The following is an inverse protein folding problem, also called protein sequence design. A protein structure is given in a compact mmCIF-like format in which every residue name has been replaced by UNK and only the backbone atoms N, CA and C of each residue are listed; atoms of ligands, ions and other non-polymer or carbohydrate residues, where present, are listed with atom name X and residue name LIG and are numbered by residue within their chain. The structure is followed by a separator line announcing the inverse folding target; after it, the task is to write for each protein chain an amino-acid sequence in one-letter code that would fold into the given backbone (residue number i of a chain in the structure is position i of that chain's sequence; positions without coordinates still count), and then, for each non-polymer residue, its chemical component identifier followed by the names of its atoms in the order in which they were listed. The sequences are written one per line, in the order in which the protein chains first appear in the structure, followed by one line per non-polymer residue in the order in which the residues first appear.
data_IF_048606127429
#
_entry.id   IF_048606127429
#
_cell.length_a   1.000
_cell.length_b   1.000
_cell.length_c   1.000
_cell.angle_alpha   90.00
_cell.angle_beta   90.00
_cell.angle_gamma   90.00
#
_symmetry.space_group_name_H-M   'P 1'
#
loop_
_entity.id
_entity.type
_entity.pdbx_description
1 polymer ?
#
# COMPACT_ATOMS: atom_id res chain seq x y z
N UNK A 1 21.01 -28.00 25.14
CA UNK A 1 19.55 -27.35 25.71
C UNK A 1 19.20 -26.27 24.81
N UNK A 2 20.38 -25.37 24.20
CA UNK A 2 19.58 -24.28 24.03
C UNK A 2 18.99 -24.20 22.48
N UNK A 3 19.02 -25.05 21.41
CA UNK A 3 18.37 -25.15 20.66
C UNK A 3 17.31 -25.25 20.33
N UNK A 4 16.74 -25.76 21.71
CA UNK A 4 14.87 -25.79 21.55
C UNK A 4 14.51 -24.20 21.97
N UNK A 5 14.86 -23.53 22.63
CA UNK A 5 15.12 -21.79 22.77
C UNK A 5 14.93 -21.16 21.74
N UNK A 6 15.81 -21.48 21.10
CA UNK A 6 15.96 -20.18 19.47
C UNK A 6 14.92 -20.80 19.06
N UNK A 7 14.42 -21.95 18.54
CA UNK A 7 13.44 -22.29 17.79
C UNK A 7 11.91 -21.94 18.05
N UNK A 8 12.00 -22.17 19.21
CA UNK A 8 10.67 -21.55 20.25
C UNK A 8 10.33 -20.06 19.99
N UNK A 9 11.61 -19.37 20.18
CA UNK A 9 11.38 -17.88 20.04
C UNK A 9 11.44 -17.91 18.34
N UNK A 10 12.02 -18.21 17.36
CA UNK A 10 11.83 -17.87 16.20
C UNK A 10 10.33 -17.96 15.67
N UNK A 11 9.49 -19.46 15.91
CA UNK A 11 7.98 -19.99 15.75
C UNK A 11 7.41 -18.50 15.90
N UNK A 12 7.86 -18.33 17.28
CA UNK A 12 7.16 -16.79 18.28
C UNK A 12 7.28 -15.77 17.24
N UNK A 13 8.27 -15.30 16.88
CA UNK A 13 8.14 -14.29 15.96
C UNK A 13 7.81 -14.35 15.00
N UNK A 14 7.48 -15.03 13.86
CA UNK A 14 7.13 -15.93 12.78
C UNK A 14 5.94 -15.75 12.50
N UNK A 15 4.60 -16.14 14.01
CA UNK A 15 3.53 -16.24 14.43
C UNK A 15 2.87 -14.31 14.40
N UNK A 16 3.75 -14.03 15.05
CA UNK A 16 3.82 -12.46 15.32
C UNK A 16 3.78 -11.66 14.03
N UNK A 17 4.81 -12.02 13.05
CA UNK A 17 4.75 -11.53 11.75
C UNK A 17 3.34 -11.98 10.74
N UNK A 18 2.95 -12.75 10.90
CA UNK A 18 2.16 -13.13 10.21
C UNK A 18 0.95 -12.40 10.73
N UNK A 19 0.54 -11.94 11.90
CA UNK A 19 -0.74 -11.40 12.66
C UNK A 19 -0.52 -9.50 12.37
N UNK A 20 0.55 -9.38 12.30
CA UNK A 20 0.69 -7.80 12.27
C UNK A 20 1.75 -7.17 11.27
N UNK A 21 1.20 -6.33 10.46
CA UNK A 21 1.93 -5.63 9.61
C UNK A 21 2.86 -4.98 9.60
N UNK A 22 2.95 -4.38 10.79
CA UNK A 22 4.46 -3.78 11.35
C UNK A 22 5.46 -5.07 11.22
N UNK A 23 5.13 -5.77 12.18
CA UNK A 23 6.35 -6.97 12.79
C UNK A 23 6.17 -7.66 11.80
N UNK A 24 5.48 -7.53 10.15
CA UNK A 24 5.98 -8.74 8.73
C UNK A 24 6.84 -7.88 8.21
N UNK A 25 6.90 -6.25 8.20
CA UNK A 25 7.74 -5.56 7.66
C UNK A 25 9.27 -5.39 8.22
N UNK A 26 9.16 -5.74 9.86
CA UNK A 26 10.20 -6.18 10.80
C UNK A 26 10.96 -7.39 9.78
N UNK A 27 10.58 -8.23 10.00
CA UNK A 27 10.54 -9.72 9.77
C UNK A 27 11.25 -10.19 8.50
N UNK A 28 10.65 -9.59 7.37
CA UNK A 28 11.50 -9.12 6.05
C UNK A 28 12.61 -8.35 5.90
N UNK A 29 12.30 -6.95 6.67
CA UNK A 29 13.38 -6.24 6.30
C UNK A 29 14.26 -6.07 7.99
N UNK A 30 14.99 -6.65 8.81
CA UNK A 30 15.65 -5.94 9.79
C UNK A 30 15.76 -4.71 10.07
N UNK A 31 16.51 -3.89 9.00
CA UNK A 31 16.98 -2.60 9.33
C UNK A 31 15.60 -1.44 9.15
N UNK A 32 14.82 -2.25 8.75
CA UNK A 32 13.19 -1.14 8.95
C UNK A 32 13.59 -0.07 9.61
N UNK A 33 13.12 1.25 9.43
CA UNK A 33 13.30 2.37 10.85
C UNK A 33 11.96 2.47 11.42
N UNK A 34 12.06 1.59 12.47
CA UNK A 34 10.32 1.57 13.07
C UNK A 34 10.40 3.44 13.98
N UNK A 35 9.37 4.07 13.65
CA UNK A 35 8.91 5.21 13.91
C UNK A 35 7.45 5.00 14.56
N UNK A 36 6.68 5.59 15.54
CA UNK A 36 5.59 6.09 16.24
C UNK A 36 4.33 5.58 14.45
N UNK A 37 4.94 6.99 13.37
CA UNK A 37 4.14 6.96 12.46
C UNK A 37 3.94 5.54 11.11
N UNK A 38 5.15 5.06 11.54
CA UNK A 38 5.01 3.28 10.73
C UNK A 38 4.13 2.66 11.55
N UNK A 39 4.15 2.32 12.79
CA UNK A 39 3.39 1.70 13.90
C UNK A 39 1.71 2.30 13.52
N UNK A 40 1.77 3.42 13.47
CA UNK A 40 0.19 3.72 13.89
C UNK A 40 -0.84 3.26 12.23
N UNK A 41 0.18 3.95 11.18
CA UNK A 41 0.11 3.64 9.83
C UNK A 41 -0.21 1.89 9.76
N UNK A 42 0.41 0.91 10.07
CA UNK A 42 0.60 -0.63 10.10
C UNK A 42 -0.85 -0.94 10.77
N UNK A 43 -0.80 -0.31 12.00
CA UNK A 43 -1.98 -0.73 13.20
C UNK A 43 -3.50 -0.74 12.34
N UNK A 44 -3.54 1.03 11.32
CA UNK A 44 -4.65 1.09 10.88
C UNK A 44 -5.10 0.59 9.72
N UNK A 45 -3.90 -0.14 9.31
CA UNK A 45 -4.05 -1.01 7.93
C UNK A 45 -4.36 -2.65 8.37
N UNK A 46 -4.04 -3.36 9.23
CA UNK A 46 -4.65 -4.35 10.22
C UNK A 46 -5.75 -4.27 10.04
N UNK A 47 -6.15 -3.05 11.17
CA UNK A 47 -7.72 -2.95 11.03
C UNK A 47 -8.54 -2.84 9.49
N UNK A 48 -7.98 -2.15 9.19
CA UNK A 48 -8.67 -1.88 7.49
C UNK A 48 -8.75 -3.37 6.83
N UNK A 49 -8.12 -4.37 6.98
CA UNK A 49 -8.32 -5.84 6.46
C UNK A 49 -9.23 -6.50 7.29
N UNK A 50 -8.92 -5.99 8.84
CA UNK A 50 -10.19 -6.39 9.13
C UNK A 50 -11.54 -6.42 9.07
N UNK A 51 -12.07 -4.91 8.49
CA UNK A 51 -12.85 -4.16 8.50
C UNK A 51 -13.28 -4.78 7.02
N UNK A 52 -12.47 -4.81 5.85
CA UNK A 52 -12.59 -5.39 4.60
C UNK A 52 -13.04 -7.08 4.27
N UNK A 53 -12.40 -7.52 5.36
CA UNK A 53 -12.88 -9.24 5.43
C UNK A 53 -13.93 -9.59 6.22
N UNK A 54 -14.53 -8.90 6.85
CA UNK A 54 -15.87 -8.76 7.48
C UNK A 54 -17.05 -7.87 6.40
N UNK A 55 -16.79 -7.46 5.76
CA UNK A 55 -17.41 -6.81 4.69
C UNK A 55 -18.22 -5.25 4.70
N UNK A 56 -17.23 -5.01 5.58
CA UNK A 56 -17.55 -3.24 5.90
C UNK A 56 -17.10 -2.19 4.67
N UNK A 57 -16.53 -2.52 3.72
CA UNK A 57 -15.71 -1.86 2.47
C UNK A 57 -15.28 -0.55 2.59
N UNK A 58 -14.01 -0.85 3.62
CA UNK A 58 -13.40 0.41 4.59
C UNK A 58 -13.19 1.32 3.19
N UNK A 59 -12.65 2.72 3.46
CA UNK A 59 -12.34 3.80 2.51
C UNK A 59 -11.07 4.51 3.37
N UNK A 60 -9.69 4.13 3.34
CA UNK A 60 -8.63 5.05 4.06
C UNK A 60 -8.22 6.06 3.11
N UNK A 61 -8.23 7.20 3.35
CA UNK A 61 -7.44 8.19 2.98
C UNK A 61 -5.79 8.38 4.05
N UNK A 62 -4.93 8.62 3.27
CA UNK A 62 -3.70 8.43 4.31
C UNK A 62 -2.51 9.46 3.52
N UNK A 63 -2.88 10.88 4.68
CA UNK A 63 -1.90 12.03 3.30
C UNK A 63 -0.10 11.99 4.83
N UNK A 64 0.77 12.05 3.96
CA UNK A 64 1.76 12.21 4.98
C UNK A 64 2.71 12.72 3.76
N UNK A 65 4.10 13.28 4.25
CA UNK A 65 4.94 14.20 3.95
C UNK A 65 5.69 13.05 2.60
N UNK A 66 6.36 14.00 1.43
CA UNK A 66 7.09 12.53 0.93
C UNK A 66 8.39 12.08 1.29
N UNK A 67 8.48 10.89 0.94
CA UNK A 67 10.47 10.38 1.50
C UNK A 67 9.82 9.88 3.18
N UNK A 68 8.26 9.72 3.86
CA UNK A 68 8.59 9.33 4.84
C UNK A 68 7.72 7.88 5.14
N UNK A 69 8.04 7.22 3.99
CA UNK A 69 7.87 5.69 3.77
C UNK A 69 6.38 5.24 3.62
N UNK A 70 5.30 6.03 3.29
CA UNK A 70 3.98 5.66 3.20
C UNK A 70 3.65 5.02 2.20
N UNK A 71 4.72 4.64 0.94
CA UNK A 71 4.69 4.46 -0.66
C UNK A 71 4.99 2.65 0.37
N UNK A 72 6.28 2.52 0.78
CA UNK A 72 6.80 1.60 1.14
C UNK A 72 6.24 0.51 2.01
N UNK A 73 5.26 1.22 2.89
CA UNK A 73 4.10 0.06 3.50
C UNK A 73 3.15 0.22 2.78
N UNK A 74 2.50 0.61 2.25
CA UNK A 74 0.93 0.61 1.52
C UNK A 74 0.90 -0.14 0.20
N UNK A 75 2.12 0.28 -0.60
CA UNK A 75 2.37 -0.16 -1.67
C UNK A 75 3.27 -1.72 -2.12
N UNK A 76 4.01 -1.48 -1.54
CA UNK A 76 5.00 -2.68 -1.35
C UNK A 76 4.94 -3.85 -0.01
N UNK A 77 4.50 -3.04 1.40
CA UNK A 77 4.78 -4.55 2.12
C UNK A 77 3.20 -4.73 2.13
N UNK A 78 2.36 -4.40 2.36
CA UNK A 78 0.88 -4.66 2.92
C UNK A 78 0.30 -5.72 1.52
N UNK A 79 0.29 -5.32 0.40
CA UNK A 79 0.10 -6.38 -1.07
C UNK A 79 0.71 -7.70 -0.94
N UNK A 80 2.04 -7.75 -0.22
CA UNK A 80 2.66 -8.90 -0.06
C UNK A 80 2.25 -9.42 1.63
N UNK A 81 2.17 -8.77 2.10
CA UNK A 81 1.47 -9.25 3.37
C UNK A 81 -0.18 -9.69 3.25
N UNK A 82 -0.47 -8.81 2.37
CA UNK A 82 -2.40 -9.36 2.09
C UNK A 82 -2.39 -10.56 1.08
N UNK A 83 -1.49 -10.76 0.48
CA UNK A 83 -1.35 -12.18 -0.43
C UNK A 83 -1.16 -13.19 0.38
N UNK A 84 -0.22 -13.06 1.22
CA UNK A 84 0.33 -14.15 2.46
C UNK A 84 -0.52 -14.82 3.10
N UNK A 85 -1.90 -13.81 3.22
CA UNK A 85 -2.97 -14.13 4.34
C UNK A 85 -4.26 -14.64 3.44
N UNK A 86 -4.29 -13.71 2.37
CA UNK A 86 -5.33 -14.24 1.38
C UNK A 86 -5.19 -14.35 -0.14
N UNK A 87 -4.47 -15.85 -0.36
CA UNK A 87 -3.91 -15.91 -1.86
C UNK A 87 -4.86 -16.19 -2.88
N UNK A 88 -6.04 -16.22 -2.48
CA UNK A 88 -7.35 -16.02 -3.40
C UNK A 88 -7.82 -14.21 -4.24
N UNK A 89 -7.44 -13.38 -3.73
CA UNK A 89 -7.56 -12.05 -3.41
C UNK A 89 -7.13 -11.30 -4.59
N UNK A 90 -7.38 -9.85 -5.34
CA UNK A 90 -6.62 -9.58 -6.17
C UNK A 90 -6.56 -8.41 -5.64
N UNK A 91 -5.49 -7.52 -5.53
CA UNK A 91 -4.78 -6.21 -5.58
C UNK A 91 -4.79 -5.16 -6.88
N UNK A 92 -5.04 -4.19 -6.74
CA UNK A 92 -5.20 -3.23 -7.97
C UNK A 92 -4.50 -1.87 -7.18
N UNK A 93 -3.20 -1.91 -7.72
CA UNK A 93 -2.49 -0.65 -7.62
C UNK A 93 -2.06 0.24 -8.41
N UNK A 94 -2.29 1.27 -8.06
CA UNK A 94 -2.08 2.89 -9.24
C UNK A 94 -1.52 3.78 -8.71
N UNK A 95 -0.31 4.33 -9.49
CA UNK A 95 -0.04 5.73 -9.34
C UNK A 95 -0.32 6.22 -9.94
N UNK A 96 0.08 7.72 -10.48
CA UNK A 96 0.54 9.03 -11.23
C UNK A 96 0.56 7.99 -12.84
N UNK A 97 1.79 7.59 -12.23
CA UNK A 97 2.22 6.72 -13.67
C UNK A 97 2.26 5.26 -14.14
N UNK A 98 2.04 4.76 -15.03
CA UNK A 98 2.56 3.24 -15.29
C UNK A 98 4.25 2.44 -14.70
N UNK A 99 4.65 3.34 -15.19
CA UNK A 99 6.09 3.33 -14.63
C UNK A 99 6.78 3.12 -13.43
N UNK A 100 6.35 3.86 -12.42
CA UNK A 100 6.17 3.62 -10.55
C UNK A 100 5.14 3.10 -10.26
N UNK A 101 4.32 2.60 -10.78
CA UNK A 101 3.22 1.34 -10.57
C UNK A 101 4.09 0.10 -10.53
N UNK A 102 4.59 0.02 -11.99
CA UNK A 102 5.48 -1.19 -12.32
C UNK A 102 6.73 -1.11 -11.05
N UNK A 103 7.11 -0.10 -10.92
CA UNK A 103 8.49 -0.49 -10.16
C UNK A 103 8.18 -0.84 -8.73
N UNK A 104 7.00 -0.33 -8.08
CA UNK A 104 6.05 -0.99 -6.87
C UNK A 104 5.77 -1.99 -7.39
N UNK A 105 5.14 -2.71 -8.21
CA UNK A 105 5.14 -3.78 -8.46
C UNK A 105 6.02 -5.30 -8.55
N UNK A 106 7.66 -4.57 -8.76
CA UNK A 106 8.47 -5.50 -9.06
C UNK A 106 8.86 -5.71 -7.34
N UNK A 107 9.17 -4.53 -6.53
CA UNK A 107 9.16 -4.94 -5.45
C UNK A 107 8.36 -5.36 -4.39
N UNK A 108 6.97 -5.85 -4.86
CA UNK A 108 6.31 -6.59 -4.39
C UNK A 108 6.49 -7.89 -4.81
N UNK A 109 6.95 -8.30 -5.70
CA UNK A 109 7.44 -9.30 -5.77
C UNK A 109 8.83 -10.04 -5.37
N UNK A 110 9.55 -8.92 -5.53
CA UNK A 110 11.15 -9.31 -4.83
C UNK A 110 10.51 -9.16 -3.16
N UNK A 111 9.73 -9.03 -2.19
CA UNK A 111 9.10 -8.71 -1.21
C UNK A 111 9.04 -10.67 -0.80
N UNK A 112 7.82 -10.96 -1.75
CA UNK A 112 7.62 -12.55 -2.15
C UNK A 112 8.17 -13.35 -2.08
N UNK A 113 9.44 -13.17 -3.26
CA UNK A 113 10.18 -14.31 -3.58
C UNK A 113 11.33 -14.15 -2.30
N UNK A 114 11.70 -13.39 -1.55
CA UNK A 114 12.38 -13.91 -0.33
C UNK A 114 12.40 -14.48 0.08
N UNK A 115 13.39 -15.79 1.09
CA UNK A 115 13.38 -16.77 1.66
C UNK A 115 12.22 -16.38 2.93
N UNK A 116 12.58 -15.29 3.88
CA UNK A 116 11.68 -15.24 4.89
C UNK A 116 10.27 -14.65 4.86
N UNK A 117 10.05 -14.26 3.69
CA UNK A 117 8.19 -14.56 2.90
C UNK A 117 8.13 -15.80 2.83
N UNK A 118 8.66 -16.79 2.30
CA UNK A 118 8.51 -18.39 1.84
C UNK A 118 8.23 -19.12 3.78
N UNK A 119 9.32 -18.52 4.73
CA UNK A 119 8.84 -18.93 5.70
C UNK A 119 7.69 -18.33 6.52
N UNK A 120 7.09 -17.48 6.31
CA UNK A 120 5.98 -16.82 6.74
C UNK A 120 4.59 -17.87 6.47
N UNK A 121 4.51 -17.53 4.83
CA UNK A 121 3.84 -17.84 3.87
C UNK A 121 3.95 -18.79 2.81
N UNK A 122 4.16 -19.96 3.14
CA UNK A 122 4.39 -21.40 2.59
C UNK A 122 3.94 -21.48 1.10
N UNK A 123 2.35 -21.32 1.39
CA UNK A 123 1.13 -21.39 0.61
C UNK A 123 1.11 -20.33 -0.53
N UNK A 124 1.64 -18.84 -0.03
CA UNK A 124 1.89 -17.62 -1.14
C UNK A 124 3.10 -17.81 -1.86
N UNK A 125 2.82 -17.98 -2.87
CA UNK A 125 4.17 -17.99 -3.56
C UNK A 125 3.80 -17.52 -5.20
N UNK A 126 4.99 -17.04 -5.63
CA UNK A 126 4.93 -16.54 -7.14
C UNK A 126 5.55 -17.73 -8.06
N UNK A 127 4.75 -18.65 -8.82
CA UNK A 127 5.43 -19.53 -9.78
C UNK A 127 5.94 -18.94 -10.68
N UNK A 128 7.13 -19.50 -11.09
CA UNK A 128 7.86 -19.21 -12.68
C UNK A 128 7.32 -20.21 -13.64
N UNK A 129 6.64 -20.93 -13.18
CA UNK A 129 6.15 -22.14 -14.66
C UNK A 129 4.72 -22.47 -14.36
N UNK A 130 4.24 -22.63 -15.20
CA UNK A 130 2.74 -23.33 -15.11
C UNK A 130 3.00 -24.46 -14.11
N UNK A 131 1.87 -24.14 -13.09
CA UNK A 131 1.92 -25.69 -12.46
C UNK A 131 0.32 -26.18 -12.75
N UNK A 132 0.32 -27.56 -13.54
CA UNK A 132 -1.23 -28.27 -13.42
C UNK A 132 -1.58 -27.18 -14.97
N UNK A 133 -0.86 -26.88 -16.07
CA UNK A 133 -0.88 -26.34 -17.06
C UNK A 133 -1.83 -24.85 -16.67
N UNK A 134 -1.75 -24.24 -15.82
CA UNK A 134 -2.07 -23.05 -15.90
C UNK A 134 -1.10 -22.22 -15.80
N UNK A 135 -0.94 -21.30 -16.82
CA UNK A 135 -0.15 -20.20 -16.86
C UNK A 135 -0.07 -19.12 -16.00
N UNK A 136 0.88 -18.56 -15.05
CA UNK A 136 0.51 -17.64 -14.03
C UNK A 136 1.56 -16.13 -14.73
N UNK A 137 0.87 -15.26 -15.07
CA UNK A 137 1.12 -14.04 -15.01
C UNK A 137 2.39 -13.43 -14.67
N UNK A 138 3.44 -13.41 -15.01
CA UNK A 138 4.82 -12.90 -14.28
C UNK A 138 5.21 -11.24 -14.78
N UNK A 139 4.92 -10.13 -14.77
CA UNK A 139 5.60 -8.93 -15.50
C UNK A 139 5.34 -8.12 -14.58
N UNK A 140 6.25 -6.64 -14.80
CA UNK A 140 5.91 -5.53 -14.67
C UNK A 140 4.38 -4.97 -14.28
N UNK A 141 3.49 -5.83 -15.24
CA UNK A 141 2.01 -5.00 -14.90
C UNK A 141 1.06 -5.84 -13.78
N UNK A 142 1.56 -6.83 -14.21
CA UNK A 142 0.78 -7.53 -13.36
C UNK A 142 1.43 -9.63 -12.81
N UNK A 143 0.97 -9.99 -11.81
CA UNK A 143 1.28 -11.21 -11.66
C UNK A 143 0.23 -12.07 -10.89
N UNK A 144 0.51 -13.15 -10.98
CA UNK A 144 -0.46 -14.44 -10.30
C UNK A 144 0.10 -14.84 -8.95
N UNK A 145 -0.63 -15.37 -8.05
CA UNK A 145 -0.60 -16.72 -7.15
C UNK A 145 -0.49 -17.94 -7.42
N UNK A 146 0.84 -18.85 -7.40
CA UNK A 146 0.43 -19.52 -7.68
C UNK A 146 0.17 -20.39 -7.02
N UNK A 147 -1.10 -21.65 -7.50
CA UNK A 147 -2.52 -22.60 -7.56
C UNK A 147 -3.17 -21.88 -6.83
N UNK A 148 -3.49 -20.53 -6.89
CA UNK A 148 -3.91 -19.53 -5.99
C UNK A 148 -5.12 -18.59 -7.54
N UNK A 149 -6.01 -18.11 -7.19
CA UNK A 149 -7.20 -16.99 -7.89
C UNK A 149 -6.10 -15.65 -8.00
N UNK A 150 -5.73 -15.43 -6.65
CA UNK A 150 -5.09 -13.86 -6.39
C UNK A 150 -4.04 -13.57 -7.77
N UNK A 151 -4.39 -12.14 -7.95
CA UNK A 151 -3.57 -11.67 -8.97
C UNK A 151 -3.19 -10.07 -8.52
N UNK A 152 -2.29 -9.59 -8.82
CA UNK A 152 -1.87 -7.86 -8.76
C UNK A 152 -2.03 -7.73 -10.26
N UNK A 153 -2.48 -6.26 -9.88
CA UNK A 153 -2.05 -5.45 -11.22
C UNK A 153 -2.08 -4.14 -10.82
N UNK A 154 -1.12 -3.35 -11.83
CA UNK A 154 -0.48 -2.05 -11.51
C UNK A 154 -0.95 -1.38 -13.01
N UNK A 155 -1.44 0.31 -12.66
CA UNK A 155 -1.66 1.24 -14.05
C UNK A 155 -1.22 2.08 -13.45
N UNK A 156 -0.87 3.20 -14.47
CA UNK A 156 -1.41 4.35 -14.10
C UNK A 156 -2.95 4.96 -13.68
N UNK A 157 -2.87 6.04 -12.87
CA UNK A 157 -4.05 6.54 -13.02
C UNK A 157 -4.77 6.81 -14.68
N UNK A 158 -5.76 6.59 -14.81
CA UNK A 158 -6.63 7.43 -16.41
C UNK A 158 -6.02 6.12 -17.07
N UNK A 159 -5.33 5.15 -16.73
CA UNK A 159 -4.98 3.39 -17.42
C UNK A 159 -6.30 2.73 -17.52
N UNK A 160 -6.21 1.66 -18.48
CA UNK A 160 -7.39 0.67 -18.62
C UNK A 160 -7.45 -0.28 -17.27
N UNK A 161 -8.43 -0.58 -16.36
CA UNK A 161 -8.77 -1.71 -15.32
C UNK A 161 -9.59 -2.75 -15.84
N UNK A 162 -9.76 -2.77 -17.06
CA UNK A 162 -10.95 -2.87 -17.97
C UNK A 162 -10.59 -4.80 -18.02
N UNK A 163 -11.70 -5.23 -17.21
CA UNK A 163 -11.99 -6.87 -16.99
C UNK A 163 -11.59 -7.26 -15.67
N UNK A 164 -10.83 -6.18 -15.03
CA UNK A 164 -9.96 -6.97 -13.68
C UNK A 164 -11.25 -6.72 -12.57
N UNK A 165 -11.38 -7.42 -11.59
CA UNK A 165 -11.74 -7.60 -10.33
C UNK A 165 -10.56 -7.02 -9.25
N UNK A 166 -10.96 -6.22 -8.73
CA UNK A 166 -10.07 -5.66 -7.62
C UNK A 166 -10.83 -5.89 -5.56
N UNK A 167 -10.00 -5.93 -5.11
CA UNK A 167 -10.28 -7.01 -3.52
C UNK A 167 -9.99 -5.84 -2.88
N UNK A 168 -8.58 -5.11 -3.08
CA UNK A 168 -7.88 -3.76 -2.27
C UNK A 168 -7.48 -3.43 -3.51
N UNK A 169 -7.70 -2.03 -3.46
CA UNK A 169 -7.67 -1.46 -4.28
C UNK A 169 -6.40 0.00 -3.49
N UNK A 170 -5.26 0.12 -3.78
CA UNK A 170 -4.72 1.44 -3.66
C UNK A 170 -4.50 1.90 -4.77
N UNK A 171 -4.32 4.06 -4.63
CA UNK A 171 -3.86 4.73 -5.11
C UNK A 171 -3.35 5.08 -4.47
N UNK A 172 -2.22 5.42 -5.09
CA UNK A 172 -0.71 6.39 -4.85
C UNK A 172 -0.40 7.14 -5.36
N UNK A 173 0.10 8.58 -4.55
CA UNK A 173 -0.31 9.79 -5.55
C UNK A 173 -0.73 10.11 -6.42
N UNK A 174 -2.24 9.77 -6.60
CA UNK A 174 -2.42 10.27 -8.32
C UNK A 174 -2.57 11.05 -9.13
N UNK A 175 -1.34 12.20 -8.57
CA UNK A 175 -1.07 13.40 -9.25
C UNK A 175 0.36 13.79 -8.81
N UNK A 176 1.03 13.72 -10.24
CA UNK A 176 2.58 13.77 -10.26
C UNK A 176 3.30 15.07 -9.44
N UNK A 177 2.44 16.01 -9.28
CA UNK A 177 3.11 17.25 -9.41
C UNK A 177 2.26 18.41 -8.97
N UNK A 178 2.76 19.73 -8.54
CA UNK A 178 1.93 21.30 -7.87
C UNK A 178 1.19 21.55 -9.14
N UNK A 179 1.31 21.83 -10.23
CA UNK A 179 0.88 22.11 -11.89
C UNK A 179 -0.08 21.22 -12.29
N UNK A 180 0.06 20.07 -12.12
CA UNK A 180 -0.98 18.98 -12.30
C UNK A 180 -2.18 19.20 -11.18
N UNK A 181 -1.68 19.53 -9.94
CA UNK A 181 -2.68 19.62 -9.16
C UNK A 181 -3.83 20.97 -8.89
N UNK A 182 -2.83 21.72 -9.61
CA UNK A 182 -3.72 23.47 -10.04
C UNK A 182 -4.40 23.33 -11.07
N UNK A 183 -4.89 22.13 -12.14
CA UNK A 183 -5.51 22.24 -13.03
C UNK A 183 -6.91 21.50 -12.41
N UNK A 184 -7.60 22.38 -13.23
CA UNK A 184 -9.19 21.53 -12.98
C UNK A 184 -9.68 20.70 -13.76
N UNK A 185 -8.80 20.67 -14.92
CA UNK A 185 -9.48 19.31 -15.82
C UNK A 185 -8.67 18.38 -15.60
N UNK A 186 -7.24 18.08 -15.07
CA UNK A 186 -6.66 16.75 -14.50
C UNK A 186 -7.93 16.67 -12.80
N UNK A 187 -7.70 17.20 -12.33
CA UNK A 187 -8.74 16.75 -11.29
C UNK A 187 -9.85 16.39 -11.65
N UNK A 188 -10.71 17.13 -12.50
CA UNK A 188 -11.67 16.56 -13.10
C UNK A 188 -11.51 14.54 -13.82
N UNK A 189 -10.76 14.38 -14.45
CA UNK A 189 -10.39 13.95 -15.24
C UNK A 189 -10.20 12.76 -14.66
N UNK A 190 -9.24 12.79 -12.86
CA UNK A 190 -9.28 11.91 -12.20
C UNK A 190 -10.00 11.29 -11.37
N UNK A 191 -11.06 12.67 -10.90
CA UNK A 191 -12.40 12.53 -10.54
C UNK A 191 -13.05 11.36 -11.39
N UNK A 192 -13.18 11.85 -13.00
CA UNK A 192 -14.07 10.99 -13.48
C UNK A 192 -13.87 9.27 -14.19
N UNK A 193 -12.42 9.44 -13.92
CA UNK A 193 -11.61 7.61 -14.01
C UNK A 193 -11.70 7.15 -12.61
N UNK A 194 -11.59 7.31 -11.42
CA UNK A 194 -11.84 6.89 -10.03
C UNK A 194 -13.46 6.50 -10.35
N UNK A 195 -14.48 7.34 -10.74
CA UNK A 195 -15.74 6.95 -10.38
C UNK A 195 -16.44 6.13 -11.76
N UNK A 196 -16.13 5.91 -12.48
CA UNK A 196 -16.37 5.14 -13.95
C UNK A 196 -15.91 4.06 -13.90
N UNK A 197 -14.71 4.19 -13.97
CA UNK A 197 -13.32 3.04 -13.54
C UNK A 197 -12.50 1.85 -12.47
N UNK A 198 -12.59 2.92 -11.76
CA UNK A 198 -12.18 2.04 -10.20
C UNK A 198 -13.14 1.59 -9.55
N UNK A 199 -13.98 2.44 -9.34
CA UNK A 199 -15.00 1.94 -8.32
C UNK A 199 -15.61 0.92 -9.07
N UNK A 200 -16.44 1.28 -10.18
CA UNK A 200 -16.75 -0.39 -11.13
C UNK A 200 -16.11 -1.52 -11.12
N UNK A 201 -14.55 -1.41 -10.33
CA UNK A 201 -13.92 -2.71 -10.28
C UNK A 201 -13.86 -3.41 -9.30
N UNK A 202 -14.03 -2.40 -8.29
CA UNK A 202 -14.35 -3.18 -6.70
C UNK A 202 -15.07 -3.81 -6.89
N UNK A 203 -14.66 -5.33 -5.99
CA UNK A 203 -15.23 -6.44 -5.70
C UNK A 203 -16.32 -6.09 -4.42
N UNK A 204 -17.74 -6.91 -4.27
CA UNK A 204 -18.41 -6.65 -3.22
C UNK A 204 -17.94 -6.40 -1.75
N UNK A 205 -17.07 -6.87 -1.39
CA UNK A 205 -16.35 -6.66 -0.35
C UNK A 205 -14.80 -6.61 -0.19
N UNK A 206 -15.14 -5.12 -0.90
CA UNK A 206 -13.19 -4.81 -0.98
C UNK A 206 -13.34 -3.50 -0.50
N UNK A 207 -11.72 -2.90 -0.09
CA UNK A 207 -11.68 -1.85 0.36
C UNK A 207 -10.91 -1.03 -0.76
N UNK A 208 -10.53 0.06 -0.15
CA UNK A 208 -9.94 1.30 -1.16
C UNK A 208 -8.64 2.31 -0.01
N UNK A 209 -7.86 2.11 -0.31
CA UNK A 209 -6.67 2.82 0.58
C UNK A 209 -6.26 3.89 -1.04
N UNK A 210 -6.38 5.35 -0.27
CA UNK A 210 -5.85 6.72 -1.07
C UNK A 210 -4.74 7.36 -0.48
N UNK A 211 -3.74 7.29 -0.70
CA UNK A 211 -2.82 8.08 -0.49
C UNK A 211 -2.43 8.76 -1.33
N UNK A 212 -1.62 10.48 -1.15
CA UNK A 212 -1.19 11.55 -1.03
C UNK A 212 -0.75 12.71 -0.86
N UNK A 213 0.22 12.74 -0.98
CA UNK A 213 0.78 14.32 -0.48
C UNK A 213 0.23 15.29 -1.06
N UNK A 214 -0.68 16.12 -0.42
CA UNK A 214 -1.51 16.83 -0.63
C UNK A 214 -0.95 18.05 -1.17
N UNK A 215 -1.62 18.56 -2.21
CA UNK A 215 -1.38 19.81 -3.39
C UNK A 215 -2.26 20.51 -3.06
N UNK A 216 -3.78 20.03 -3.42
CA UNK A 216 -4.74 20.67 -3.42
C UNK A 216 -6.14 20.03 -2.40
N UNK A 217 -6.89 20.56 -1.73
CA UNK A 217 -8.03 20.80 -0.89
C UNK A 217 -8.96 20.02 -1.75
N UNK A 218 -9.23 20.72 -2.82
CA UNK A 218 -10.00 19.82 -3.75
C UNK A 218 -9.80 18.60 -4.98
N UNK A 219 -8.50 17.93 -4.48
CA UNK A 219 -8.01 16.71 -4.78
C UNK A 219 -8.84 15.51 -4.95
N UNK A 220 -8.27 14.36 -5.17
CA UNK A 220 -9.30 12.65 -4.92
C UNK A 220 -9.56 12.77 -3.78
N UNK A 221 -8.14 13.04 -3.07
CA UNK A 221 -8.34 12.67 -1.40
C UNK A 221 -9.69 13.50 -0.55
N UNK A 222 -9.48 15.00 -1.42
CA UNK A 222 -10.26 15.92 -0.76
C UNK A 222 -11.79 15.84 -1.45
N UNK A 223 -12.39 15.25 -2.26
CA UNK A 223 -13.32 15.03 -2.92
C UNK A 223 -13.95 13.21 -2.51
N UNK A 224 -13.03 12.60 -1.89
CA UNK A 224 -13.37 11.11 -1.49
C UNK A 224 -13.65 11.46 -0.15
N UNK A 225 -13.15 12.65 0.41
CA UNK A 225 -13.89 12.82 1.74
C UNK A 225 -14.94 13.41 1.94
N UNK A 226 -15.19 14.41 1.35
CA UNK A 226 -16.33 14.79 1.41
C UNK A 226 -17.44 14.40 0.60
N UNK A 227 -17.40 13.10 0.17
CA UNK A 227 -18.31 12.41 -0.85
C UNK A 227 -18.85 11.07 0.25
N UNK A 228 -17.73 11.00 0.61
CA UNK A 228 -17.81 9.68 1.47
C UNK A 228 -17.63 9.62 2.86
N UNK A 229 -18.65 9.96 3.63
CA UNK A 229 -18.40 10.39 5.36
C UNK A 229 -17.67 9.24 6.06
N UNK A 230 -18.14 8.49 5.41
CA UNK A 230 -17.14 6.99 6.37
C UNK A 230 -16.02 6.78 6.02
N UNK A 231 -15.38 7.25 4.72
CA UNK A 231 -13.64 7.11 5.22
C UNK A 231 -13.04 7.81 6.40
N UNK A 232 -12.29 6.88 6.23
CA UNK A 232 -11.30 6.83 7.46
C UNK A 232 -10.23 8.03 7.29
N UNK A 233 -9.87 9.40 7.67
CA UNK A 233 -8.37 9.55 7.60
C UNK A 233 -7.59 10.07 8.50
N UNK A 234 -6.22 9.12 7.96
CA UNK A 234 -4.87 9.71 8.26
C UNK A 234 -4.40 10.82 8.12
N UNK A 235 -4.24 11.87 8.72
CA UNK A 235 -3.32 12.77 7.90
C UNK A 235 -1.87 13.23 8.96
N UNK A 236 -0.50 12.81 8.26
CA UNK A 236 0.59 13.47 9.31
C UNK A 236 0.92 14.66 8.54
N UNK A 237 1.81 15.27 9.35
CA UNK A 237 2.21 16.45 9.08
C UNK A 237 3.68 16.60 9.22
N UNK A 238 4.77 16.99 8.69
CA UNK A 238 6.32 17.10 8.45
C UNK A 238 7.13 17.07 9.67
N UNK A 239 6.16 18.29 10.67
CA UNK A 239 6.48 19.01 11.60
C UNK A 239 4.72 18.85 12.34
N UNK A 240 4.89 18.32 13.86
CA UNK A 240 3.38 18.13 14.29
C UNK A 240 3.10 19.67 15.13
N UNK A 241 2.33 19.93 16.24
CA UNK A 241 1.83 20.79 16.92
C UNK A 241 2.77 21.32 17.60
N UNK A 242 3.25 20.40 18.19
CA UNK A 242 4.39 20.65 19.39
C UNK A 242 5.92 20.96 18.74
N UNK A 243 6.15 21.20 17.63
CA UNK A 243 7.46 21.18 16.75
C UNK A 243 8.28 20.02 16.82
N UNK A 244 7.87 18.84 16.52
CA UNK A 244 8.89 17.50 16.16
C UNK A 244 8.51 17.03 15.18
N UNK A 245 9.86 16.95 14.55
CA UNK A 245 9.42 16.05 12.90
C UNK A 245 8.71 14.66 13.34
N UNK A 246 8.26 14.15 12.02
CA UNK A 246 6.97 12.92 12.19
C UNK A 246 8.06 11.85 12.27
N UNK A 247 9.02 11.87 11.61
CA UNK A 247 10.39 11.08 11.31
C UNK A 247 11.75 10.93 11.51
N UNK A 248 12.30 11.46 12.83
CA UNK A 248 13.00 11.96 13.29
C UNK A 248 14.54 11.72 12.40
N UNK A 249 14.36 10.34 12.20
CA UNK A 249 15.52 9.57 11.95
C UNK A 249 15.64 9.12 10.25
N UNK A 250 14.61 9.42 9.70
CA UNK A 250 14.57 10.07 8.45
C UNK A 250 15.03 11.56 8.06
N UNK A 251 14.51 12.06 8.61
CA UNK A 251 14.24 13.86 8.44
C UNK A 251 14.16 14.56 9.76
N UNK A 252 15.42 14.78 10.32
CA UNK A 252 15.81 15.81 10.63
C UNK A 252 14.95 17.19 10.73
N UNK A 253 14.88 17.81 12.15
CA UNK A 253 14.22 18.75 12.22
C UNK A 253 14.60 19.90 11.75
N UNK A 254 16.11 20.03 11.67
CA UNK A 254 16.86 21.50 11.36
C UNK A 254 16.13 21.17 9.33
N UNK A 255 16.40 19.94 8.53
CA UNK A 255 16.22 19.98 8.00
C UNK A 255 14.84 19.99 6.96
N UNK A 256 13.66 19.93 7.82
CA UNK A 256 12.52 19.96 7.86
C UNK A 256 12.23 21.84 7.97
N UNK A 257 13.06 22.24 8.80
CA UNK A 257 12.75 24.02 9.12
C UNK A 257 13.27 24.58 7.41
N UNK A 258 14.48 24.03 7.54
CA UNK A 258 15.16 24.74 5.66
C UNK A 258 14.04 25.08 4.77
N UNK A 259 13.32 23.08 4.97
CA UNK A 259 12.48 22.97 3.86
C UNK A 259 11.42 24.01 3.56
N UNK A 260 10.86 24.33 4.93
CA UNK A 260 9.81 25.00 5.01
C UNK A 260 10.13 26.19 5.04
N UNK A 261 11.21 27.11 5.26
CA UNK A 261 11.70 28.36 4.92
C UNK A 261 11.61 28.87 3.63
N UNK A 262 11.77 27.69 2.80
CA UNK A 262 11.78 27.67 1.16
C UNK A 262 10.53 27.25 0.31
N UNK A 263 9.60 26.78 1.74
CA UNK A 263 8.52 26.81 -0.04
C UNK A 263 7.45 27.89 1.35
N UNK A 264 7.53 28.35 2.25
CA UNK A 264 7.09 29.21 2.39
C UNK A 264 5.78 29.00 3.71
#
# INVERSE_FOLDING_TARGET
MDINVDLFDEEVRREIARRSLHEFIQYINPEYITSHFSETVCASLDNFLVEMMTGKRPILILGAPPQHGKSDIVSRYLPAYFFGKYPDKRVGALSYSSDLAGDMNTDVQRIMSSDEYRVLFPQSWLGNKPTDGVAVKRNTEEFGIANHKGTYVCAGVGGPLTGKKVDLGIIDDPIKNAKEALSPTVKKSIWNWYASTFKTRLSRNSGEIIMATRWATDDLSGRVKEKTPKAKVLAFPAINEQGEALVPELHPLDKLLETKAILG
#
